data_IF_001603297292
#
_entry.id   IF_001603297292
#
_cell.length_a   1.000
_cell.length_b   1.000
_cell.length_c   1.000
_cell.angle_alpha   90.00
_cell.angle_beta   90.00
_cell.angle_gamma   90.00
#
_symmetry.space_group_name_H-M   'P 1'
#
loop_
_entity.id
_entity.type
_entity.pdbx_description
1 polymer ?
#
# COMPACT_ATOMS: atom_id res chain seq x y z
N UNK A 1 -9.35 -0.34 10.45
CA UNK A 1 -8.24 -1.11 9.36
C UNK A 1 -7.06 -0.68 9.39
N UNK A 2 -5.91 -1.32 9.50
CA UNK A 2 -4.57 -0.68 9.20
C UNK A 2 -4.37 -1.42 7.92
N UNK A 3 -3.84 0.13 6.95
CA UNK A 3 -4.02 0.45 6.03
C UNK A 3 -2.36 0.72 5.44
N UNK A 4 -2.51 0.55 4.11
CA UNK A 4 -0.78 0.36 3.64
C UNK A 4 -1.49 0.96 2.19
N UNK A 5 -0.55 2.07 1.86
CA UNK A 5 -0.68 2.51 0.43
C UNK A 5 0.70 2.10 -0.33
N UNK A 6 0.07 1.42 -1.43
CA UNK A 6 1.63 1.52 -2.43
C UNK A 6 0.93 1.97 -4.12
N UNK A 7 2.23 3.19 -4.53
CA UNK A 7 1.96 3.90 -5.47
C UNK A 7 3.54 4.40 -5.75
N UNK A 8 4.07 4.28 -7.53
CA UNK A 8 5.24 4.37 -7.53
C UNK A 8 5.36 6.45 -7.91
N UNK A 9 4.14 6.57 -7.56
CA UNK A 9 4.07 7.85 -8.12
C UNK A 9 4.10 9.06 -6.29
N UNK A 10 4.75 9.43 -6.05
CA UNK A 10 4.31 10.12 -4.26
C UNK A 10 3.22 11.19 -4.70
N UNK A 11 2.93 11.76 -5.19
CA UNK A 11 1.52 12.46 -5.75
C UNK A 11 0.09 11.82 -5.22
N UNK A 12 0.24 10.45 -6.37
CA UNK A 12 -0.81 9.98 -6.22
C UNK A 12 -0.87 9.36 -4.71
N UNK A 13 0.01 8.85 -3.97
CA UNK A 13 0.09 8.32 -2.39
C UNK A 13 -0.54 9.84 -1.54
N UNK A 14 -0.42 11.49 -1.92
CA UNK A 14 -0.80 12.20 -0.92
C UNK A 14 -2.33 12.26 -1.46
N UNK A 15 -3.02 12.08 -2.27
CA UNK A 15 -4.28 12.25 -3.13
C UNK A 15 -4.96 10.76 -2.41
N UNK A 16 -4.43 9.98 -2.53
CA UNK A 16 -4.98 8.54 -1.13
C UNK A 16 -5.32 8.85 0.03
N UNK A 17 -3.94 9.21 0.41
CA UNK A 17 -3.64 9.63 2.11
C UNK A 17 -4.75 10.65 2.56
N UNK A 18 -5.21 12.08 1.59
CA UNK A 18 -6.38 12.54 1.69
C UNK A 18 -7.95 12.36 1.54
N UNK A 19 -7.95 11.10 0.76
CA UNK A 19 -9.24 10.80 0.87
C UNK A 19 -9.38 10.22 1.91
N UNK A 20 -8.51 9.00 2.43
CA UNK A 20 -8.87 8.24 3.56
C UNK A 20 -8.62 8.76 4.83
N UNK A 21 -8.74 10.56 4.61
CA UNK A 21 -8.74 11.06 5.92
C UNK A 21 -9.65 11.35 6.52
N UNK A 22 -11.07 11.04 5.53
CA UNK A 22 -11.95 11.69 5.83
C UNK A 22 -13.16 10.39 5.94
N UNK A 23 -12.35 9.01 5.93
CA UNK A 23 -13.04 7.56 5.98
C UNK A 23 -12.08 6.90 7.75
N UNK A 24 -12.96 6.82 8.76
CA UNK A 24 -12.31 6.55 10.03
C UNK A 24 -11.89 5.57 10.24
N UNK A 25 -12.57 4.25 9.22
CA UNK A 25 -12.18 2.78 9.24
C UNK A 25 -10.89 2.39 8.65
N UNK A 26 -10.23 3.48 8.07
CA UNK A 26 -8.91 3.39 7.10
C UNK A 26 -7.26 3.93 7.82
N UNK A 27 -7.26 3.27 8.56
CA UNK A 27 -5.78 3.82 9.71
C UNK A 27 -4.43 3.62 8.41
N UNK A 28 -3.95 4.70 8.32
CA UNK A 28 -2.81 4.52 6.98
C UNK A 28 -1.56 4.96 8.01
N UNK A 29 -1.34 3.42 7.89
CA UNK A 29 0.16 2.78 8.64
C UNK A 29 1.73 3.01 8.32
N UNK A 30 1.63 2.64 6.73
CA UNK A 30 2.81 3.16 5.67
C UNK A 30 2.53 3.55 4.22
N UNK A 31 3.26 4.14 3.90
CA UNK A 31 3.06 4.81 2.30
C UNK A 31 4.45 3.98 1.49
N UNK A 32 4.31 3.81 0.44
CA UNK A 32 5.57 3.54 0.08
C UNK A 32 5.28 3.40 -1.48
N UNK A 33 6.44 3.72 -2.12
CA UNK A 33 6.62 3.91 -3.58
C UNK A 33 7.18 2.79 -4.08
N UNK A 34 8.03 1.93 -3.02
CA UNK A 34 8.58 0.40 -3.70
C UNK A 34 7.69 -0.64 -3.52
N UNK A 35 7.71 -1.55 -3.88
CA UNK A 35 6.71 -2.45 -3.47
C UNK A 35 7.68 -3.35 -3.06
N UNK A 36 9.03 -3.44 -2.98
CA UNK A 36 9.87 -4.44 -2.08
C UNK A 36 9.24 -4.05 -0.47
N UNK A 37 9.75 -2.59 -0.28
CA UNK A 37 9.22 -2.20 0.78
C UNK A 37 8.05 -2.09 1.62
N UNK A 38 6.95 -2.47 0.68
CA UNK A 38 6.09 -2.90 1.13
C UNK A 38 5.93 -3.98 1.63
N UNK A 39 6.43 -5.14 0.96
CA UNK A 39 6.40 -6.18 1.44
C UNK A 39 7.13 -6.71 2.49
N UNK A 40 8.15 -6.43 2.33
CA UNK A 40 8.94 -5.84 4.22
C UNK A 40 8.00 -5.31 5.26
N UNK A 41 7.29 -4.29 4.88
CA UNK A 41 6.76 -3.70 5.81
C UNK A 41 5.74 -5.04 6.54
N UNK A 42 4.94 -5.71 5.58
CA UNK A 42 3.84 -6.50 6.14
C UNK A 42 3.99 -7.37 6.47
N UNK A 43 5.31 -7.79 6.16
CA UNK A 43 6.01 -8.87 6.89
C UNK A 43 6.08 -9.09 8.36
N UNK A 44 6.41 -7.88 9.02
CA UNK A 44 6.72 -7.39 10.16
C UNK A 44 5.97 -6.72 10.62
N UNK A 45 4.42 -6.69 10.77
CA UNK A 45 3.20 -5.93 10.82
C UNK A 45 1.85 -6.31 10.53
N UNK A 46 1.05 -5.88 11.13
CA UNK A 46 -0.04 -5.93 10.69
C UNK A 46 -0.99 -5.08 9.94
N UNK A 47 -1.07 -5.87 8.46
CA UNK A 47 -1.64 -4.68 7.70
C UNK A 47 -3.16 -5.54 7.23
N UNK A 48 -4.35 -4.72 7.39
CA UNK A 48 -5.61 -5.45 6.68
C UNK A 48 -6.00 -4.75 5.84
N UNK A 49 -5.63 -4.02 4.91
CA UNK A 49 -5.95 -3.58 3.70
C UNK A 49 -4.51 -2.88 2.97
N UNK A 50 -4.67 -2.83 1.81
CA UNK A 50 -3.27 -2.30 0.86
C UNK A 50 -4.26 -1.76 -0.23
N UNK A 51 -3.91 -0.85 -0.56
CA UNK A 51 -4.60 0.01 -1.52
C UNK A 51 -2.99 0.15 -2.83
N UNK A 52 -3.27 -0.17 -4.32
CA UNK A 52 -2.65 -0.68 -4.41
C UNK A 52 -2.61 -0.15 -6.16
N UNK A 53 -1.93 0.30 -6.55
CA UNK A 53 -1.01 0.32 -7.92
C UNK A 53 -0.77 -0.34 -8.74
N UNK A 54 -1.54 -0.75 -9.61
CA UNK A 54 -1.40 -1.91 -10.94
C UNK A 54 -0.75 -1.64 -11.64
N UNK A 55 0.17 -0.49 -12.21
CA UNK A 55 1.26 -0.72 -13.16
C UNK A 55 2.06 0.62 -12.89
N UNK A 56 3.26 -0.58 -11.70
CA UNK A 56 4.12 0.15 -10.97
C UNK A 56 5.67 -0.71 -12.10
N UNK A 57 6.90 -0.30 -11.90
CA UNK A 57 8.03 -0.33 -12.83
C UNK A 57 8.39 -1.58 -11.66
N UNK A 58 9.25 -2.50 -12.11
CA UNK A 58 9.72 -3.57 -11.89
C UNK A 58 8.96 -4.53 -11.16
N UNK A 59 7.54 -4.23 -10.81
CA UNK A 59 6.33 -4.87 -9.89
C UNK A 59 5.14 -4.16 -10.36
N UNK A 60 4.22 -5.37 -10.88
CA UNK A 60 2.96 -4.41 -10.96
C UNK A 60 1.56 -5.16 -9.27
N UNK A 61 0.63 -3.74 -9.35
CA UNK A 61 0.08 -4.23 -8.35
C UNK A 61 -0.58 -5.25 -8.46
N UNK A 62 -0.67 -6.57 -9.55
CA UNK A 62 -1.07 -7.46 -9.13
C UNK A 62 -0.05 -8.98 -8.80
N UNK A 63 1.52 -8.61 -9.19
CA UNK A 63 2.04 -9.50 -8.58
C UNK A 63 2.76 -8.69 -6.96
N UNK A 64 2.55 -7.42 -6.23
CA UNK A 64 2.23 -7.62 -5.26
C UNK A 64 1.41 -7.35 -4.16
N UNK A 65 -0.01 -8.06 -5.03
CA UNK A 65 -1.28 -8.37 -4.20
C UNK A 65 -0.67 -9.72 -3.71
N UNK A 66 -0.45 -10.75 -5.05
CA UNK A 66 0.05 -11.88 -4.89
C UNK A 66 0.80 -12.17 -3.15
N UNK A 67 2.14 -11.70 -3.53
CA UNK A 67 3.27 -11.32 -2.87
C UNK A 67 2.25 -10.88 -1.13
N UNK A 68 1.77 -10.00 -1.29
CA UNK A 68 1.24 -9.61 0.40
C UNK A 68 0.27 -10.57 0.60
N UNK A 69 -0.20 -11.54 -0.21
CA UNK A 69 -1.44 -12.41 0.70
C UNK A 69 -0.99 -13.64 1.05
N UNK A 70 0.35 -14.12 0.57
CA UNK A 70 1.08 -15.45 1.46
C UNK A 70 1.76 -14.37 2.89
N UNK A 71 1.94 -13.34 3.42
CA UNK A 71 2.08 -12.97 4.49
C UNK A 71 0.89 -13.09 5.43
#
# INVERSE_FOLDING_TARGET
>A
MKTILVDDMLLDLQLFELKCADMPDFEIVGKFTDPNAAIEYAAGHVVDFALLDIDMPGMDGIHLAQALRRL
#
